data_IF_817992654402
#
_entry.id   IF_817992654402
#
_cell.length_a   1.000
_cell.length_b   1.000
_cell.length_c   1.000
_cell.angle_alpha   90.00
_cell.angle_beta   90.00
_cell.angle_gamma   90.00
#
_symmetry.space_group_name_H-M   'P 1'
#
loop_
_entity.id
_entity.type
_entity.pdbx_description
1 polymer ?
#
# COMPACT_ATOMS: atom_id res chain seq x y z
N UNK A 1 -33.08 -51.43 32.30
CA UNK A 1 -31.72 -51.42 32.68
C UNK A 1 -31.27 -52.18 31.63
N UNK A 2 -30.52 -51.42 30.73
CA UNK A 2 -28.90 -51.92 30.22
C UNK A 2 -28.62 -50.66 28.87
N UNK A 3 -27.41 -50.51 29.07
CA UNK A 3 -27.01 -49.04 27.85
C UNK A 3 -26.12 -49.64 27.16
N UNK A 4 -26.05 -49.63 25.95
CA UNK A 4 -24.82 -49.50 24.97
C UNK A 4 -24.74 -49.82 23.73
N UNK A 5 -24.64 -49.40 22.43
CA UNK A 5 -23.54 -48.35 22.14
C UNK A 5 -23.87 -47.80 20.50
N UNK A 6 -23.66 -46.58 20.12
CA UNK A 6 -24.25 -46.02 18.84
C UNK A 6 -22.58 -46.49 18.13
N UNK A 7 -22.71 -46.86 16.84
CA UNK A 7 -21.55 -46.82 16.00
C UNK A 7 -21.69 -45.50 15.25
N UNK A 8 -20.69 -44.85 16.04
CA UNK A 8 -20.76 -43.01 15.36
C UNK A 8 -20.17 -43.46 13.41
N UNK A 9 -21.30 -43.06 13.08
CA UNK A 9 -20.68 -43.74 11.68
C UNK A 9 -20.17 -42.41 10.60
N UNK A 10 -19.28 -41.69 10.86
CA UNK A 10 -18.33 -41.23 9.59
C UNK A 10 -19.17 -40.05 8.79
N UNK A 11 -19.25 -39.10 9.10
CA UNK A 11 -19.22 -37.91 7.94
C UNK A 11 -18.47 -36.69 8.68
N UNK A 12 -16.63 -37.03 8.76
CA UNK A 12 -16.34 -36.09 8.54
C UNK A 12 -16.07 -34.99 7.21
N UNK A 13 -17.17 -34.13 7.30
CA UNK A 13 -17.11 -33.28 6.11
C UNK A 13 -15.99 -31.87 6.61
N UNK A 14 -15.16 -32.70 5.48
CA UNK A 14 -13.58 -31.52 5.52
C UNK A 14 -14.82 -30.57 4.19
N UNK A 15 -15.05 -29.08 5.06
CA UNK A 15 -15.34 -28.28 4.27
C UNK A 15 -13.73 -27.24 3.95
N UNK A 16 -13.47 -28.30 2.92
CA UNK A 16 -12.28 -27.25 2.40
C UNK A 16 -12.98 -26.14 1.56
N UNK A 17 -13.28 -24.68 2.53
CA UNK A 17 -13.37 -23.77 2.11
C UNK A 17 -12.16 -22.90 1.43
N UNK A 18 -11.71 -23.35 0.20
CA UNK A 18 -10.96 -22.96 -0.87
C UNK A 18 -10.67 -21.34 -0.40
N UNK A 19 -9.79 -21.47 -0.12
CA UNK A 19 -8.50 -20.01 -0.03
C UNK A 19 -8.31 -19.29 -1.26
N UNK A 20 -9.44 -18.93 -1.57
CA UNK A 20 -9.09 -18.03 -2.63
C UNK A 20 -8.99 -16.42 -2.56
N UNK A 21 -9.03 -16.17 -0.90
CA UNK A 21 -8.41 -15.02 -1.16
C UNK A 21 -7.11 -14.46 -1.26
N UNK A 22 -6.77 -13.98 -2.30
CA UNK A 22 -5.17 -14.58 -2.71
C UNK A 22 -3.93 -14.31 -2.00
N UNK A 23 -3.10 -14.97 -1.57
CA UNK A 23 -1.79 -14.59 -1.35
C UNK A 23 -1.21 -13.11 -2.01
N UNK A 24 -1.92 -12.57 -2.06
CA UNK A 24 -1.47 -11.17 -2.44
C UNK A 24 -0.84 -10.32 -1.17
N UNK A 25 -0.43 -10.77 0.30
CA UNK A 25 -0.04 -10.54 1.72
C UNK A 25 -0.40 -9.33 1.63
N UNK A 26 0.14 -8.32 2.95
CA UNK A 26 0.55 -7.18 3.19
C UNK A 26 1.45 -6.73 1.80
N UNK A 27 0.82 -5.37 1.18
CA UNK A 27 1.40 -4.58 0.39
C UNK A 27 2.81 -4.29 1.20
N UNK A 28 4.36 -4.76 0.22
CA UNK A 28 5.76 -4.27 0.29
C UNK A 28 5.76 -2.59 0.13
N UNK A 29 6.87 -2.12 0.61
CA UNK A 29 7.46 -1.01 0.30
C UNK A 29 7.64 -0.74 -1.40
N UNK A 30 7.53 -1.32 -2.11
CA UNK A 30 8.10 -0.96 -3.20
C UNK A 30 6.35 -1.13 -4.32
N UNK A 31 5.32 -1.96 -3.33
CA UNK A 31 3.97 -2.05 -3.71
C UNK A 31 3.45 -0.72 -3.46
N UNK A 32 3.85 -0.30 -2.32
CA UNK A 32 3.20 0.98 -1.93
C UNK A 32 3.72 1.97 -2.85
N UNK A 33 5.40 2.03 -2.99
CA UNK A 33 5.93 3.31 -3.57
C UNK A 33 5.29 3.29 -5.55
N UNK A 34 4.97 2.51 -6.10
CA UNK A 34 4.33 2.21 -7.30
C UNK A 34 2.38 2.61 -7.26
N UNK A 35 1.94 2.51 -5.96
CA UNK A 35 0.61 2.66 -5.93
C UNK A 35 0.58 4.14 -5.41
N UNK A 36 1.68 4.78 -4.80
CA UNK A 36 1.54 6.55 -4.70
C UNK A 36 2.18 7.16 -5.56
N UNK A 37 2.99 6.29 -7.19
CA UNK A 37 3.35 6.87 -7.86
C UNK A 37 2.37 7.36 -8.93
N UNK A 38 1.28 6.61 -8.88
CA UNK A 38 0.26 6.33 -9.63
C UNK A 38 -0.86 7.12 -9.66
N UNK A 39 -0.66 7.43 -8.01
CA UNK A 39 -1.54 8.60 -7.51
C UNK A 39 -1.87 10.34 -8.07
N UNK A 40 -2.69 10.87 -8.64
CA UNK A 40 -3.09 11.51 -9.15
C UNK A 40 -2.15 12.87 -8.16
N UNK A 41 -2.82 13.37 -6.91
CA UNK A 41 -1.72 14.14 -6.04
C UNK A 41 -0.57 14.34 -6.00
N UNK A 42 0.02 12.96 -6.28
CA UNK A 42 1.69 12.79 -6.36
C UNK A 42 2.44 13.53 -7.45
N UNK A 43 1.36 12.88 -8.53
CA UNK A 43 1.68 13.58 -9.95
C UNK A 43 1.62 14.86 -10.23
N UNK A 44 0.67 15.62 -9.79
CA UNK A 44 0.57 16.96 -9.36
C UNK A 44 1.45 17.80 -8.84
N UNK A 45 1.68 17.35 -7.65
CA UNK A 45 2.57 17.80 -6.77
C UNK A 45 4.34 17.66 -7.69
N UNK A 46 4.84 16.30 -8.16
CA UNK A 46 5.65 16.41 -9.18
C UNK A 46 5.53 17.71 -10.00
N UNK A 47 4.71 17.85 -11.36
CA UNK A 47 4.49 18.62 -11.90
C UNK A 47 4.61 20.53 -11.05
N UNK A 48 4.02 20.18 -9.80
CA UNK A 48 4.04 21.77 -9.57
C UNK A 48 5.84 22.22 -8.60
N UNK A 49 6.24 20.77 -7.89
CA UNK A 49 8.02 21.10 -8.14
C UNK A 49 8.96 21.27 -9.67
N UNK A 50 8.17 20.39 -10.58
CA UNK A 50 8.90 20.67 -11.61
C UNK A 50 9.01 21.93 -12.15
N UNK A 51 8.12 22.95 -11.94
CA UNK A 51 7.67 23.74 -11.99
C UNK A 51 8.47 24.82 -11.24
N UNK A 52 8.84 24.66 -10.39
CA UNK A 52 9.52 25.49 -9.48
C UNK A 52 10.86 26.47 -9.58
N UNK A 53 10.97 27.98 -9.96
CA UNK A 53 12.07 28.31 -10.31
C UNK A 53 13.37 27.81 -9.27
N UNK A 54 14.02 27.59 -10.04
CA UNK A 54 15.23 26.56 -9.19
C UNK A 54 16.89 27.27 -8.89
N UNK A 55 17.78 27.96 -8.47
CA UNK A 55 18.49 28.37 -8.59
C UNK A 55 19.91 27.62 -9.36
N UNK A 56 20.35 28.07 -10.54
CA UNK A 56 21.18 27.77 -11.33
C UNK A 56 21.48 26.48 -11.62
N UNK A 57 21.21 25.70 -12.67
CA UNK A 57 21.54 24.11 -12.88
C UNK A 57 21.11 23.09 -12.33
N UNK A 58 20.16 23.38 -11.22
CA UNK A 58 19.50 22.08 -10.65
C UNK A 58 17.83 21.84 -10.98
N UNK A 59 17.95 21.37 -12.34
CA UNK A 59 16.25 21.72 -13.16
C UNK A 59 15.85 19.80 -12.16
N UNK A 60 14.71 19.51 -11.59
CA UNK A 60 14.15 18.94 -11.28
C UNK A 60 13.20 18.40 -12.24
N UNK A 61 12.95 17.37 -12.60
CA UNK A 61 11.60 16.92 -13.38
C UNK A 61 10.94 16.31 -13.13
N UNK A 62 9.53 16.36 -13.32
CA UNK A 62 8.28 15.82 -12.71
C UNK A 62 8.60 13.87 -12.31
N UNK A 63 9.40 13.42 -13.18
CA UNK A 63 10.24 11.90 -13.49
C UNK A 63 10.68 11.79 -12.25
N UNK A 64 11.70 12.62 -13.09
CA UNK A 64 12.76 12.43 -11.48
C UNK A 64 12.45 13.06 -9.99
N UNK A 65 11.46 13.59 -9.65
CA UNK A 65 10.54 13.69 -8.73
C UNK A 65 10.15 12.82 -8.36
N UNK A 66 8.92 12.05 -9.06
CA UNK A 66 8.51 10.51 -8.50
C UNK A 66 9.60 9.41 -8.50
N UNK A 67 10.70 9.15 -9.19
CA UNK A 67 11.35 8.10 -9.23
C UNK A 67 12.15 8.37 -7.69
N UNK A 68 12.90 9.66 -7.09
CA UNK A 68 13.16 9.69 -6.32
C UNK A 68 12.20 9.53 -4.93
N UNK A 69 10.89 8.92 -5.01
CA UNK A 69 9.87 8.65 -3.77
C UNK A 69 10.16 7.49 -3.64
N UNK A 70 10.69 7.68 -2.24
CA UNK A 70 11.17 6.31 -1.52
C UNK A 70 9.52 6.08 -0.45
N UNK A 71 9.29 4.72 0.01
CA UNK A 71 8.79 4.07 0.99
C UNK A 71 9.03 3.91 2.28
N UNK A 72 8.96 4.51 3.15
CA UNK A 72 9.42 3.45 4.36
C UNK A 72 7.87 2.98 5.43
N UNK A 73 7.73 1.55 5.36
CA UNK A 73 6.67 1.08 6.12
C UNK A 73 6.95 0.91 7.26
N UNK A 74 5.96 1.56 7.57
CA UNK A 74 5.91 0.98 9.50
C UNK A 74 4.71 0.02 10.29
N UNK A 75 4.04 0.03 9.57
CA UNK A 75 2.99 -1.12 9.81
C UNK A 75 1.59 -1.31 8.94
N UNK A 76 1.06 -2.04 8.72
CA UNK A 76 -0.14 -2.38 8.30
C UNK A 76 -1.29 -3.48 9.16
N UNK A 77 -2.59 -3.08 8.57
CA UNK A 77 -3.31 -4.03 9.19
C UNK A 77 -4.40 -4.44 8.40
N UNK A 78 -5.03 -4.83 7.87
CA UNK A 78 -6.73 -5.15 7.06
C UNK A 78 -7.78 -4.30 7.38
N UNK A 79 -7.95 -3.39 6.35
CA UNK A 79 -8.65 -2.54 6.11
C UNK A 79 -10.38 -2.68 7.03
N UNK A 80 -10.88 -2.50 7.61
CA UNK A 80 -12.10 -3.07 8.18
C UNK A 80 -13.50 -2.46 7.39
N UNK A 81 -13.89 -3.28 6.70
CA UNK A 81 -15.42 -3.09 6.23
C UNK A 81 -15.22 -2.38 4.85
N UNK A 82 -14.05 -2.88 4.36
CA UNK A 82 -13.54 -2.54 3.09
C UNK A 82 -11.85 -3.46 2.40
N UNK A 83 -11.92 -3.37 1.01
CA UNK A 83 -10.47 -4.09 0.57
C UNK A 83 -9.11 -3.83 1.41
N UNK A 84 -8.44 -4.52 0.55
CA UNK A 84 -6.94 -3.91 1.29
C UNK A 84 -6.28 -4.06 3.05
N UNK A 85 -5.43 -3.02 2.62
CA UNK A 85 -4.93 -2.62 3.88
C UNK A 85 -4.43 -1.17 4.47
N UNK A 86 -5.04 -0.78 5.59
CA UNK A 86 -4.62 0.58 5.82
C UNK A 86 -2.74 0.39 6.61
N UNK A 87 -1.90 1.15 6.28
CA UNK A 87 -1.00 1.04 5.97
C UNK A 87 -0.61 2.65 6.85
N UNK A 88 0.42 2.04 7.83
CA UNK A 88 1.31 3.76 8.15
C UNK A 88 2.84 3.72 7.74
N UNK A 89 3.01 4.94 7.15
CA UNK A 89 3.97 5.03 6.46
C UNK A 89 4.63 6.22 6.01
N UNK A 90 6.39 6.04 6.35
CA UNK A 90 7.14 7.99 5.89
C UNK A 90 7.38 7.51 4.67
N UNK A 91 7.11 8.77 3.98
CA UNK A 91 7.67 8.94 2.28
C UNK A 91 8.79 10.01 2.69
N UNK A 92 10.02 9.51 1.58
CA UNK A 92 11.26 10.42 1.36
C UNK A 92 10.75 10.74 -0.08
N UNK A 93 11.26 12.05 -0.54
CA UNK A 93 11.36 12.32 -1.79
C UNK A 93 12.73 13.54 -1.87
N UNK A 94 13.28 12.95 -3.14
CA UNK A 94 14.43 13.73 -3.48
C UNK A 94 13.40 15.12 -4.14
N UNK A 95 14.51 16.11 -4.07
CA UNK A 95 14.15 17.62 -4.79
C UNK A 95 15.82 18.26 -4.91
N UNK A 96 15.63 18.56 -5.99
CA UNK A 96 17.07 19.78 -6.20
C UNK A 96 18.05 20.36 -5.31
N UNK A 97 17.15 20.68 -4.40
CA UNK A 97 17.41 21.33 -2.85
C UNK A 97 17.94 20.27 -2.06
N UNK A 98 16.99 19.08 -1.73
CA UNK A 98 17.68 18.18 -0.65
C UNK A 98 16.53 16.63 -1.06
N UNK A 99 16.96 16.02 0.09
CA UNK A 99 15.70 14.86 0.25
C UNK A 99 14.54 15.33 1.61
N UNK A 100 13.62 15.62 0.91
CA UNK A 100 12.41 16.12 1.81
C UNK A 100 11.99 14.38 2.09
N UNK A 101 11.79 14.70 3.54
CA UNK A 101 10.98 13.29 4.32
C UNK A 101 9.43 14.00 5.26
N UNK A 102 8.80 12.79 4.68
CA UNK A 102 7.60 13.24 5.77
C UNK A 102 7.87 13.28 7.37
N UNK A 103 7.93 14.01 8.31
CA UNK A 103 8.58 14.29 9.76
C UNK A 103 7.53 13.19 10.33
N UNK A 104 6.02 13.07 9.83
CA UNK A 104 5.08 12.11 10.32
C UNK A 104 4.69 11.22 9.42
N UNK A 105 4.38 10.02 10.17
CA UNK A 105 4.47 8.85 9.27
C UNK A 105 2.54 9.70 8.30
N UNK A 106 2.27 9.12 6.91
CA UNK A 106 1.08 9.33 6.59
C UNK A 106 0.20 8.08 6.77
N UNK A 107 -0.41 7.73 6.93
CA UNK A 107 -1.72 6.90 6.51
C UNK A 107 -2.47 6.72 5.52
N UNK A 108 -2.54 5.35 4.68
CA UNK A 108 -3.09 5.52 3.95
C UNK A 108 -3.73 3.84 3.61
N UNK A 109 -5.35 4.04 2.92
CA UNK A 109 -4.97 2.19 2.23
C UNK A 109 -4.54 1.83 1.09
N UNK A 110 -4.33 0.94 0.84
CA UNK A 110 -3.84 0.01 0.20
C UNK A 110 -4.61 -1.09 -0.72
N UNK A 111 -4.83 -1.29 -1.76
CA UNK A 111 -5.71 -2.24 -2.28
C UNK A 111 -5.59 -2.77 -3.25
N UNK A 112 -5.76 -3.70 -3.72
CA UNK A 112 -5.23 -4.74 -4.93
C UNK A 112 -6.51 -3.91 -6.34
N UNK A 113 -6.49 -3.58 -7.55
CA UNK A 113 -7.30 -3.37 -8.29
C UNK A 113 -6.95 -3.76 -9.80
N UNK A 114 -7.69 -3.81 -10.76
CA UNK A 114 -7.25 -4.45 -12.07
C UNK A 114 -5.64 -4.24 -12.80
N UNK A 115 -5.25 -2.92 -12.37
CA UNK A 115 -3.73 -3.01 -12.85
C UNK A 115 -2.84 -2.71 -11.43
N UNK A 116 -3.27 -3.56 -10.58
CA UNK A 116 -2.12 -3.53 -9.24
C UNK A 116 -2.51 -2.89 -7.64
N UNK A 117 -1.66 -2.45 -7.48
CA UNK A 117 -1.78 -1.85 -5.77
C UNK A 117 -2.14 -0.82 -5.99
N UNK A 118 -3.35 -0.17 -5.59
CA UNK A 118 -4.26 1.66 -5.41
C UNK A 118 -4.04 1.97 -4.12
N UNK A 119 -3.41 3.40 -4.06
CA UNK A 119 -3.65 3.94 -2.85
C UNK A 119 -5.03 4.95 -2.71
N UNK A 120 -5.15 5.37 -1.41
CA UNK A 120 -6.37 5.92 -0.93
C UNK A 120 -5.78 6.33 0.30
N UNK A 121 -6.07 8.09 0.25
CA UNK A 121 -5.87 9.03 1.68
C UNK A 121 -6.63 8.66 2.14
N UNK A 122 -6.39 8.44 3.60
CA UNK A 122 -7.07 7.92 4.99
C UNK A 122 -6.95 9.46 5.71
N UNK A 123 -8.15 10.00 6.05
CA UNK A 123 -7.85 11.29 6.50
C UNK A 123 -9.04 10.74 8.15
#
# INVERSE_FOLDING_TARGET
>A
MTIRHHPFATALLVAASLGLAGCSGEPDEDDMEEALRRDPMMSRLAEVTANQPVPQGRETTAEAYLDSLSVNKSGCAEARGAPGYVCDFKMTIGTNRSNMRSDRPGKGRFFQADDGWTYQEMR
#
